data_IF_427266396273
#
_entry.id   IF_427266396273
#
_cell.length_a   1.000
_cell.length_b   1.000
_cell.length_c   1.000
_cell.angle_alpha   90.00
_cell.angle_beta   90.00
_cell.angle_gamma   90.00
#
_symmetry.space_group_name_H-M   'P 1'
#
loop_
_entity.id
_entity.type
_entity.pdbx_description
1 polymer ?
#
# COMPACT_ATOMS: atom_id res chain seq x y z
N UNK A 1 11.39 -20.84 -1.47
CA UNK A 1 12.48 -20.27 -2.71
C UNK A 1 13.42 -21.48 -3.34
N UNK A 2 14.00 -22.40 -2.45
CA UNK A 2 14.70 -23.54 -2.32
C UNK A 2 13.95 -24.24 -3.81
N UNK A 3 12.87 -24.26 -3.71
CA UNK A 3 12.00 -25.08 -4.81
C UNK A 3 12.37 -25.12 -5.70
N UNK A 4 12.61 -26.04 -7.02
CA UNK A 4 12.91 -25.36 -8.26
C UNK A 4 11.98 -24.64 -9.31
N UNK A 5 10.87 -24.81 -8.84
CA UNK A 5 9.44 -23.93 -9.42
C UNK A 5 9.41 -22.83 -9.09
N UNK A 6 10.00 -22.34 -7.57
CA UNK A 6 9.77 -20.93 -6.89
C UNK A 6 11.06 -20.11 -7.33
N UNK A 7 12.51 -20.97 -7.78
CA UNK A 7 13.76 -20.13 -8.33
C UNK A 7 13.64 -18.98 -9.50
N UNK A 8 13.92 -17.45 -8.90
CA UNK A 8 14.33 -16.86 -9.95
C UNK A 8 14.28 -17.26 -11.04
N UNK A 9 13.67 -16.42 -12.06
CA UNK A 9 14.14 -16.86 -13.95
C UNK A 9 14.54 -15.12 -13.85
N UNK A 10 15.85 -14.63 -13.79
CA UNK A 10 15.47 -13.30 -14.34
C UNK A 10 15.23 -13.30 -16.14
N UNK A 11 14.93 -12.10 -16.53
CA UNK A 11 15.00 -12.16 -18.06
C UNK A 11 15.93 -10.38 -17.87
N UNK A 12 17.61 -10.86 -18.18
CA UNK A 12 18.49 -9.94 -18.13
C UNK A 12 18.24 -8.77 -18.92
N UNK A 13 17.46 -8.70 -20.54
CA UNK A 13 17.83 -7.43 -21.15
C UNK A 13 16.65 -6.84 -20.78
N UNK A 14 15.53 -7.41 -19.61
CA UNK A 14 14.22 -6.58 -18.94
C UNK A 14 14.76 -6.18 -17.82
N UNK A 15 15.62 -7.16 -16.93
CA UNK A 15 15.68 -6.58 -15.60
C UNK A 15 14.41 -6.74 -14.59
N UNK A 16 13.47 -7.98 -14.81
CA UNK A 16 12.41 -8.31 -14.24
C UNK A 16 12.92 -9.87 -14.43
N UNK A 17 12.09 -10.51 -13.06
CA UNK A 17 12.05 -12.20 -12.47
C UNK A 17 10.71 -12.35 -13.46
N UNK A 18 10.57 -13.19 -14.27
CA UNK A 18 9.70 -13.59 -15.39
C UNK A 18 8.66 -15.21 -14.70
N UNK A 19 9.63 -16.16 -13.95
CA UNK A 19 8.99 -16.90 -13.31
C UNK A 19 9.91 -17.39 -11.77
N UNK A 20 9.11 -17.86 -11.07
CA UNK A 20 9.58 -18.12 -9.96
C UNK A 20 9.32 -16.87 -9.12
N UNK A 21 10.30 -16.54 -7.98
CA UNK A 21 10.11 -15.86 -6.86
C UNK A 21 11.12 -15.26 -6.85
N UNK A 22 11.44 -13.76 -6.82
CA UNK A 22 12.67 -13.23 -6.48
C UNK A 22 12.34 -12.53 -5.23
N UNK A 23 11.02 -12.37 -4.50
CA UNK A 23 10.85 -12.16 -3.13
C UNK A 23 9.68 -12.52 -2.85
N UNK A 24 9.97 -13.55 -1.26
CA UNK A 24 8.41 -14.07 -1.09
C UNK A 24 8.20 -13.18 0.67
N UNK A 25 7.16 -12.47 0.44
CA UNK A 25 6.53 -11.60 1.89
C UNK A 25 5.79 -12.33 2.57
N UNK A 26 5.79 -12.35 3.80
CA UNK A 26 4.47 -13.38 4.80
C UNK A 26 3.44 -12.92 5.21
N UNK A 27 1.91 -13.49 5.60
CA UNK A 27 0.80 -12.28 5.82
C UNK A 27 1.18 -11.60 6.93
N UNK A 28 1.04 -10.31 6.81
CA UNK A 28 0.78 -9.15 7.87
C UNK A 28 -0.14 -8.68 8.49
N UNK A 29 -0.10 -9.19 9.84
CA UNK A 29 -1.00 -9.20 11.20
C UNK A 29 -0.60 -7.73 12.25
N UNK A 30 -1.60 -6.97 12.68
CA UNK A 30 -1.87 -6.15 13.43
C UNK A 30 -1.53 -6.92 14.82
N UNK A 31 -0.48 -5.94 15.68
CA UNK A 31 -0.01 -6.24 16.96
C UNK A 31 -1.06 -6.34 18.33
N UNK A 32 -1.83 -7.62 18.56
CA UNK A 32 -3.02 -7.23 19.59
C UNK A 32 -2.83 -6.45 20.87
N UNK A 33 -1.42 -6.03 21.11
CA UNK A 33 -1.06 -5.43 22.01
C UNK A 33 -1.18 -3.66 22.28
N UNK A 34 -0.31 -3.47 20.75
CA UNK A 34 -0.34 -2.06 20.20
C UNK A 34 -1.71 -1.92 19.61
N UNK A 35 -2.63 -2.54 19.30
CA UNK A 35 -3.69 -2.31 18.53
C UNK A 35 -4.84 -1.90 19.51
N UNK A 36 -4.79 -2.13 21.27
CA UNK A 36 -5.43 -2.11 22.18
C UNK A 36 -4.92 -1.19 23.34
N UNK A 37 -4.07 -0.78 22.86
CA UNK A 37 -3.17 0.04 23.12
C UNK A 37 -4.02 1.52 24.06
N UNK A 38 -4.38 2.31 23.08
CA UNK A 38 -5.35 3.04 22.94
C UNK A 38 -6.89 3.15 22.90
N UNK A 39 -7.84 3.94 22.73
CA UNK A 39 -8.59 4.49 21.67
C UNK A 39 -8.77 4.26 20.52
N UNK A 40 -8.10 5.32 20.04
CA UNK A 40 -7.51 5.32 18.97
C UNK A 40 -7.18 4.17 18.21
N UNK A 41 -6.04 3.47 18.27
CA UNK A 41 -5.68 1.85 18.09
C UNK A 41 -6.72 1.41 17.82
N UNK A 42 -8.02 1.07 19.26
CA UNK A 42 -8.84 0.11 19.20
C UNK A 42 -9.68 0.45 17.65
N UNK A 43 -9.99 1.76 17.55
CA UNK A 43 -10.78 2.02 16.47
C UNK A 43 -10.35 1.67 15.11
N UNK A 44 -9.01 2.05 15.18
CA UNK A 44 -8.44 2.47 13.84
C UNK A 44 -7.43 1.03 13.37
N UNK A 45 -6.72 0.40 14.25
CA UNK A 45 -5.71 -0.72 14.11
C UNK A 45 -5.92 -1.44 12.57
N UNK A 46 -7.21 -2.28 12.80
CA UNK A 46 -7.83 -3.03 11.73
C UNK A 46 -6.92 -4.43 11.86
N UNK A 47 -7.07 -5.16 11.40
CA UNK A 47 -6.94 -6.89 11.48
C UNK A 47 -5.06 -7.00 10.66
N UNK A 48 -5.35 -6.11 9.68
CA UNK A 48 -4.25 -6.65 8.10
C UNK A 48 -2.78 -5.79 8.61
N UNK A 49 -2.78 -4.99 8.99
CA UNK A 49 -1.40 -4.45 9.81
C UNK A 49 -0.64 -4.10 8.48
N UNK A 50 0.12 -3.46 7.73
CA UNK A 50 0.28 -3.04 6.88
C UNK A 50 0.21 -3.40 5.13
N UNK A 51 -0.14 -4.78 5.36
CA UNK A 51 -1.01 -5.23 3.50
C UNK A 51 -2.76 -5.20 3.66
N UNK A 52 -2.90 -4.27 3.16
CA UNK A 52 -4.46 -4.49 3.31
C UNK A 52 -5.51 -5.56 1.83
N UNK A 53 -4.17 -6.10 1.21
CA UNK A 53 -4.78 -7.60 0.72
C UNK A 53 -4.27 -8.40 0.99
N UNK A 54 -3.55 -8.68 2.20
CA UNK A 54 -3.53 -9.96 2.46
C UNK A 54 -4.74 -10.60 3.48
N UNK A 55 -4.91 -11.31 3.53
CA UNK A 55 -5.59 -12.39 4.19
C UNK A 55 -5.61 -13.84 5.01
N UNK A 56 -6.28 -14.38 5.80
CA UNK A 56 -5.89 -15.28 6.39
C UNK A 56 -6.16 -17.00 5.09
N UNK A 57 -6.40 -16.66 4.43
CA UNK A 57 -7.03 -17.60 3.59
C UNK A 57 -6.44 -17.44 1.88
N UNK A 58 -5.05 -15.78 1.99
CA UNK A 58 -4.19 -15.75 0.90
C UNK A 58 -4.11 -14.26 0.36
N UNK A 59 -3.74 -13.81 -0.86
CA UNK A 59 -3.41 -12.69 -1.16
C UNK A 59 -4.03 -12.06 -2.20
N UNK A 60 -5.15 -11.34 -2.07
CA UNK A 60 -6.12 -11.11 -3.54
C UNK A 60 -5.13 -11.33 -5.10
N UNK A 61 -3.87 -10.45 -4.68
CA UNK A 61 -3.07 -9.86 -6.62
C UNK A 61 -2.34 -11.51 -6.62
N UNK A 62 -1.61 -12.38 -5.61
CA UNK A 62 -1.51 -13.20 -5.86
C UNK A 62 -2.05 -14.64 -6.24
N UNK A 63 -3.33 -14.82 -5.67
CA UNK A 63 -4.51 -15.22 -6.07
C UNK A 63 -5.28 -15.60 -7.47
N UNK A 64 -5.09 -14.13 -7.48
CA UNK A 64 -5.73 -13.78 -9.42
C UNK A 64 -4.30 -13.55 -10.01
N UNK A 65 -3.63 -13.78 -10.09
CA UNK A 65 -2.50 -12.65 -10.97
C UNK A 65 -1.48 -12.95 -11.10
N UNK A 66 -0.98 -14.58 -9.80
CA UNK A 66 0.47 -14.70 -9.59
C UNK A 66 1.56 -13.55 -9.39
N UNK A 67 1.11 -12.51 -8.42
CA UNK A 67 1.49 -11.66 -8.29
C UNK A 67 1.21 -10.89 -6.90
N UNK A 68 2.59 -11.60 -6.03
CA UNK A 68 1.92 -11.13 -4.49
C UNK A 68 2.86 -9.70 -4.32
N UNK A 69 2.45 -8.86 -3.23
CA UNK A 69 2.67 -7.27 -3.00
C UNK A 69 3.97 -7.54 -2.41
N UNK A 70 4.81 -6.46 -1.74
CA UNK A 70 5.68 -6.62 -0.62
C UNK A 70 5.47 -5.03 0.24
N UNK A 71 5.08 -5.84 1.08
CA UNK A 71 4.97 -4.53 2.74
C UNK A 71 6.36 -4.02 3.56
N UNK A 72 7.72 -4.38 2.51
CA UNK A 72 8.66 -4.18 3.11
C UNK A 72 9.44 -5.63 3.98
N UNK A 73 8.69 -5.94 4.61
CA UNK A 73 9.19 -7.49 5.13
C UNK A 73 9.16 -8.64 4.59
N UNK A 74 9.78 -9.69 4.23
CA UNK A 74 9.98 -11.01 3.37
C UNK A 74 11.43 -11.34 3.23
N UNK A 75 11.83 -12.26 2.59
CA UNK A 75 12.66 -13.13 2.79
C UNK A 75 13.29 -12.68 0.38
N UNK A 76 14.54 -12.04 0.24
CA UNK A 76 14.86 -12.05 -0.72
C UNK A 76 15.54 -13.05 -1.82
N UNK A 77 15.78 -12.76 -2.69
CA UNK A 77 16.82 -13.68 -3.35
C UNK A 77 17.97 -12.43 -3.90
N UNK A 78 18.80 -12.15 -2.89
CA UNK A 78 20.07 -11.83 -3.23
C UNK A 78 20.58 -11.15 -5.01
N UNK A 79 20.69 -12.44 -5.78
CA UNK A 79 21.24 -12.39 -6.95
C UNK A 79 20.19 -11.45 -7.48
N UNK A 80 18.76 -12.06 -7.96
CA UNK A 80 18.16 -11.52 -8.49
C UNK A 80 17.80 -9.64 -8.05
N UNK A 81 17.97 -9.70 -7.22
CA UNK A 81 17.75 -8.04 -6.76
C UNK A 81 18.76 -7.21 -7.06
N UNK A 82 20.22 -7.86 -6.86
CA UNK A 82 21.24 -7.10 -7.62
C UNK A 82 20.77 -6.98 -9.33
N UNK A 83 20.39 -8.14 -10.00
CA UNK A 83 20.39 -8.15 -11.04
C UNK A 83 19.19 -7.59 -12.13
N UNK A 84 18.19 -6.98 -11.17
CA UNK A 84 17.10 -6.88 -11.36
C UNK A 84 16.70 -5.37 -10.98
N UNK A 85 17.35 -4.78 -9.51
CA UNK A 85 17.00 -3.45 -9.40
C UNK A 85 18.52 -3.00 -8.78
N UNK A 86 19.81 -3.69 -8.83
CA UNK A 86 21.10 -3.17 -9.11
C UNK A 86 21.03 -1.56 -10.35
N UNK A 87 22.00 -1.52 -10.34
CA UNK A 87 22.92 -0.33 -11.82
C UNK A 87 21.82 0.79 -11.91
N UNK A 88 21.48 1.28 -10.34
CA UNK A 88 20.95 2.33 -10.94
C UNK A 88 18.85 2.50 -11.46
N UNK A 89 18.53 0.99 -11.16
CA UNK A 89 17.09 1.19 -11.80
C UNK A 89 16.27 1.60 -10.77
N UNK A 90 16.44 1.84 -9.29
CA UNK A 90 15.91 2.68 -8.79
C UNK A 90 17.19 3.26 -7.91
N UNK A 91 16.74 5.00 -8.36
CA UNK A 91 17.93 6.07 -8.24
C UNK A 91 17.89 5.70 -6.73
N UNK A 92 19.21 5.86 -6.36
CA UNK A 92 19.88 5.95 -4.86
C UNK A 92 19.07 7.30 -4.44
N UNK A 93 18.75 7.29 -3.01
CA UNK A 93 18.00 8.53 -2.38
C UNK A 93 16.87 9.51 -3.00
N UNK A 94 16.30 8.84 -4.38
CA UNK A 94 14.97 9.26 -4.62
C UNK A 94 13.73 8.85 -4.15
N UNK A 95 14.00 7.19 -4.36
CA UNK A 95 12.73 6.74 -3.78
C UNK A 95 12.96 6.17 -2.31
N UNK A 96 12.52 6.33 -1.26
CA UNK A 96 12.34 6.12 0.05
C UNK A 96 11.28 5.12 0.12
N UNK A 97 10.67 4.98 -0.38
CA UNK A 97 9.77 3.78 0.14
C UNK A 97 9.77 2.65 -1.09
N UNK A 98 10.59 1.83 -1.32
CA UNK A 98 11.01 1.23 -2.84
C UNK A 98 10.27 -0.61 -2.60
N UNK A 99 9.58 -0.55 -1.35
CA UNK A 99 9.25 -1.94 -1.35
C UNK A 99 8.47 -2.90 -2.59
N UNK A 100 7.56 -1.56 -2.94
CA UNK A 100 5.95 -2.16 -3.85
C UNK A 100 7.36 -1.77 -5.63
N UNK A 101 8.15 -0.82 -5.81
CA UNK A 101 9.16 -1.45 -6.76
C UNK A 101 9.78 -2.95 -6.76
N UNK A 102 10.33 -2.92 -5.50
CA UNK A 102 11.22 -4.49 -5.47
C UNK A 102 10.10 -5.34 -5.57
N UNK A 103 9.25 -5.21 -5.05
CA UNK A 103 7.70 -6.32 -5.54
C UNK A 103 7.34 -6.81 -7.02
N UNK A 104 7.47 -5.50 -7.24
CA UNK A 104 7.02 -5.60 -9.25
C UNK A 104 8.19 -6.50 -9.70
N UNK A 105 9.07 -5.65 -9.41
CA UNK A 105 10.61 -6.22 -10.53
C UNK A 105 11.14 -7.58 -9.88
N UNK A 106 10.92 -8.14 -8.82
CA UNK A 106 11.38 -9.24 -8.12
C UNK A 106 9.98 -10.51 -8.41
N UNK A 107 9.20 -10.13 -8.66
CA UNK A 107 8.08 -11.20 -8.84
C UNK A 107 7.93 -11.78 -7.36
N UNK A 108 6.90 -10.78 -6.80
CA UNK A 108 6.95 -10.86 -5.41
C UNK A 108 5.35 -12.00 -5.69
N UNK A 109 6.29 -13.46 -4.23
CA UNK A 109 5.18 -14.43 -4.16
C UNK A 109 4.79 -14.37 -2.64
N UNK A 110 3.36 -14.90 -1.89
CA UNK A 110 3.06 -14.85 -0.90
C UNK A 110 3.17 -15.94 0.28
N UNK A 111 3.84 -15.98 1.53
CA UNK A 111 3.72 -17.08 2.00
C UNK A 111 2.48 -16.97 3.52
N UNK A 112 1.08 -17.53 2.99
CA UNK A 112 -0.15 -17.53 3.79
C UNK A 112 0.78 -18.24 5.48
N UNK A 113 1.12 -19.47 5.06
CA UNK A 113 1.04 -19.83 6.58
C UNK A 113 2.61 -19.66 7.70
N UNK A 114 3.09 -18.02 7.32
CA UNK A 114 3.77 -17.38 8.28
C UNK A 114 3.14 -16.34 8.25
N UNK A 115 3.03 -15.93 9.67
CA UNK A 115 2.90 -14.33 9.92
C UNK A 115 3.60 -13.67 10.73
N UNK A 116 3.59 -12.14 10.47
CA UNK A 116 4.36 -11.47 10.91
C UNK A 116 3.57 -10.62 11.47
N UNK A 117 3.90 -10.12 12.86
CA UNK A 117 2.78 -9.12 13.25
C UNK A 117 3.37 -7.36 13.39
N UNK A 118 2.88 -6.58 13.08
CA UNK A 118 3.49 -5.09 13.61
C UNK A 118 2.39 -4.17 14.28
N UNK A 119 3.12 -3.23 14.95
CA UNK A 119 2.68 -2.59 15.88
C UNK A 119 1.98 -1.14 15.32
N UNK A 120 0.73 -0.82 16.04
CA UNK A 120 -0.10 -0.22 15.46
C UNK A 120 0.59 1.60 16.21
N UNK A 121 0.23 2.46 15.39
CA UNK A 121 0.50 3.19 16.01
C UNK A 121 -0.07 4.28 17.45
N UNK A 122 0.26 4.42 18.33
CA UNK A 122 -0.69 4.41 19.50
C UNK A 122 -1.41 6.14 19.34
N UNK A 123 -1.31 6.40 18.54
CA UNK A 123 -1.68 8.14 18.38
C UNK A 123 -2.05 9.03 17.03
N UNK A 124 -2.99 9.80 16.85
CA UNK A 124 -3.12 10.29 15.56
C UNK A 124 -2.44 10.52 14.58
N UNK A 125 -1.67 11.46 15.27
CA UNK A 125 -0.32 12.24 14.79
C UNK A 125 0.78 11.44 14.61
N UNK A 126 1.47 10.15 15.17
CA UNK A 126 1.89 8.97 14.66
C UNK A 126 1.58 8.66 13.50
N UNK A 127 0.31 8.15 13.21
CA UNK A 127 0.04 7.60 12.43
C UNK A 127 0.21 8.72 11.04
N UNK A 128 -0.64 9.85 11.13
CA UNK A 128 -0.48 10.33 10.36
C UNK A 128 1.11 10.69 9.90
N UNK A 129 2.02 11.13 10.48
CA UNK A 129 3.49 11.22 10.28
C UNK A 129 4.09 9.19 9.50
N UNK A 130 3.54 8.34 9.64
CA UNK A 130 3.73 6.92 9.14
C UNK A 130 2.60 7.44 7.42
N UNK A 131 1.80 7.66 7.49
CA UNK A 131 0.97 8.05 6.18
C UNK A 131 1.54 8.55 4.89
N UNK A 132 1.67 9.47 5.88
CA UNK A 132 2.94 10.97 5.03
C UNK A 132 3.61 10.22 4.54
N UNK A 133 4.46 9.64 5.17
CA UNK A 133 5.73 8.82 4.62
C UNK A 133 5.37 7.63 3.23
N UNK A 134 4.37 6.77 3.60
CA UNK A 134 3.83 6.07 2.63
C UNK A 134 3.56 6.60 1.58
N UNK A 135 2.53 8.06 1.33
CA UNK A 135 2.09 8.81 0.33
C UNK A 135 3.02 9.44 0.03
N UNK A 136 4.13 9.69 0.23
CA UNK A 136 5.30 10.82 -0.56
C UNK A 136 6.10 9.28 -0.79
N UNK A 137 6.28 8.46 -0.57
CA UNK A 137 6.63 7.16 -1.08
C UNK A 137 5.69 6.78 -2.67
N UNK A 138 4.79 6.49 -2.90
CA UNK A 138 3.75 6.26 -3.53
C UNK A 138 3.95 7.60 -4.54
N UNK A 139 4.10 8.51 -4.25
CA UNK A 139 4.61 9.96 -5.25
C UNK A 139 6.11 9.83 -6.41
N UNK A 140 6.84 9.37 -5.19
CA UNK A 140 8.18 9.47 -5.47
C UNK A 140 8.29 7.60 -6.83
N UNK A 141 7.46 6.54 -6.64
CA UNK A 141 7.22 5.84 -7.74
C UNK A 141 6.02 6.09 -8.95
N UNK A 142 5.53 7.23 -8.98
CA UNK A 142 5.06 8.02 -9.82
C UNK A 142 5.96 7.58 -11.55
N UNK A 143 6.83 7.90 -11.82
CA UNK A 143 7.59 7.23 -12.99
C UNK A 143 7.47 6.07 -13.47
N UNK A 144 7.23 4.98 -12.25
CA UNK A 144 6.82 3.95 -12.73
C UNK A 144 5.43 3.48 -13.52
N UNK A 145 4.97 4.34 -13.14
CA UNK A 145 3.02 4.11 -14.16
C UNK A 145 3.24 4.93 -15.29
N UNK A 146 4.00 6.23 -15.24
CA UNK A 146 3.47 7.02 -16.82
C UNK A 146 5.00 6.74 -17.39
N UNK A 147 5.97 6.50 -17.43
CA UNK A 147 7.33 6.33 -18.17
C UNK A 147 7.48 5.72 -18.64
N UNK A 148 8.65 5.25 -20.18
CA UNK A 148 8.82 4.59 -20.06
C UNK A 148 9.53 2.85 -19.38
N UNK A 149 9.61 3.28 -18.42
CA UNK A 149 10.41 2.38 -17.32
C UNK A 149 9.53 1.36 -16.67
N UNK A 150 7.89 2.11 -17.21
CA UNK A 150 6.97 1.12 -16.24
C UNK A 150 7.10 0.28 -17.63
N UNK A 151 7.58 0.13 -19.08
CA UNK A 151 7.03 -1.20 -20.02
C UNK A 151 7.64 -2.45 -19.33
N UNK A 152 8.17 -2.56 -18.52
CA UNK A 152 9.11 -4.02 -18.18
C UNK A 152 8.24 -4.34 -17.11
N UNK A 153 7.43 -3.48 -16.75
CA UNK A 153 6.97 -3.99 -15.41
C UNK A 153 5.29 -4.87 -15.85
N UNK A 154 5.00 -5.86 -15.07
CA UNK A 154 3.75 -6.51 -15.57
C UNK A 154 2.45 -5.62 -15.22
N UNK A 155 1.72 -5.54 -16.36
CA UNK A 155 0.80 -4.31 -16.33
C UNK A 155 -0.22 -4.36 -14.59
N UNK A 156 -0.38 -5.94 -14.18
CA UNK A 156 -1.14 -5.41 -12.68
C UNK A 156 -0.01 -4.51 -11.42
N UNK A 157 1.29 -4.85 -11.57
CA UNK A 157 1.84 -3.88 -11.03
C UNK A 157 1.46 -2.97 -11.16
N UNK A 158 1.85 -2.23 -12.39
CA UNK A 158 1.78 -0.99 -12.51
C UNK A 158 0.40 -0.24 -11.57
N UNK A 159 -0.48 -1.35 -12.10
CA UNK A 159 -2.19 -0.54 -11.62
C UNK A 159 -1.80 -0.94 -10.29
N UNK A 160 -1.29 -1.41 -9.65
CA UNK A 160 -1.31 -1.69 -7.96
C UNK A 160 -0.35 -0.05 -7.31
N UNK A 161 0.61 0.29 -8.51
CA UNK A 161 1.37 1.58 -7.80
C UNK A 161 0.79 3.00 -8.24
N UNK A 162 -0.28 2.83 -9.11
CA UNK A 162 -1.35 3.33 -9.90
C UNK A 162 -2.26 3.47 -8.74
N UNK A 163 -3.13 2.60 -8.10
CA UNK A 163 -4.04 2.49 -6.53
C UNK A 163 -3.38 2.79 -5.67
N UNK A 164 -2.01 2.78 -5.32
CA UNK A 164 -1.42 3.57 -4.33
C UNK A 164 -1.60 5.06 -4.86
N UNK A 165 -1.43 5.05 -5.49
CA UNK A 165 -1.85 6.75 -5.76
C UNK A 165 -2.82 7.33 -5.84
N UNK A 166 -3.57 6.68 -6.14
CA UNK A 166 -5.76 6.93 -6.16
C UNK A 166 -5.84 6.80 -4.92
N UNK A 167 -4.93 6.10 -4.09
CA UNK A 167 -5.71 6.21 -2.50
C UNK A 167 -4.97 7.40 -1.42
N UNK A 168 -4.28 8.00 -2.09
CA UNK A 168 -4.10 8.97 -1.62
C UNK A 168 -4.94 10.65 -2.65
N UNK A 169 -5.32 10.12 -3.14
CA UNK A 169 -5.66 11.46 -3.70
C UNK A 169 -7.70 11.46 -3.65
N UNK A 170 -7.83 9.96 -2.55
CA UNK A 170 -9.56 10.55 -2.52
C UNK A 170 -9.64 11.35 -1.76
N UNK A 171 -8.88 11.81 -0.49
CA UNK A 171 -8.86 12.95 0.66
C UNK A 171 -9.04 14.22 -0.21
N UNK A 172 -8.04 14.70 -0.86
CA UNK A 172 -8.42 15.46 -1.56
C UNK A 172 -9.60 16.13 -2.83
N UNK A 173 -9.96 14.79 -3.19
CA UNK A 173 -10.56 14.62 -4.45
C UNK A 173 -12.41 14.82 -3.73
N UNK A 174 -12.23 14.22 -2.74
CA UNK A 174 -13.94 14.35 -1.88
C UNK A 174 -13.61 15.73 -1.28
N UNK A 175 -12.36 16.81 -1.04
CA UNK A 175 -12.97 18.42 -0.87
C UNK A 175 -13.16 19.40 -1.93
N UNK A 176 -12.55 18.67 -3.04
CA UNK A 176 -13.00 19.36 -4.56
C UNK A 176 -13.66 19.41 -4.67
N UNK A 177 -14.83 17.77 -4.55
CA UNK A 177 -15.78 17.43 -5.01
C UNK A 177 -16.89 18.27 -3.82
N UNK A 178 -16.56 18.63 -2.74
CA UNK A 178 -17.78 19.21 -1.89
C UNK A 178 -17.62 20.76 -1.92
N UNK A 179 -16.20 20.70 -1.90
CA UNK A 179 -16.24 22.79 -2.85
C UNK A 179 -17.19 22.83 -3.88
N UNK A 180 -16.81 22.16 -4.99
CA UNK A 180 -17.42 22.08 -6.47
C UNK A 180 -19.03 21.93 -6.13
N UNK A 181 -19.21 21.44 -5.08
CA UNK A 181 -21.03 20.86 -4.96
C UNK A 181 -21.41 22.23 -4.36
N UNK A 182 -20.72 23.04 -3.88
CA UNK A 182 -21.51 24.13 -2.83
C UNK A 182 -21.35 25.39 -4.16
N UNK A 183 -20.17 25.55 -4.58
CA UNK A 183 -20.00 26.12 -5.89
C UNK A 183 -20.76 26.43 -6.82
N UNK A 184 -20.76 25.31 -7.56
CA UNK A 184 -21.96 24.62 -8.73
C UNK A 184 -23.57 25.05 -8.10
N UNK A 185 -24.20 25.63 -8.96
CA UNK A 185 -25.41 25.62 -8.47
C UNK A 185 -26.56 24.32 -8.88
N UNK A 186 -25.85 23.61 -9.11
CA UNK A 186 -26.51 22.20 -9.16
C UNK A 186 -27.05 21.35 -7.72
N UNK A 187 -28.35 21.55 -7.96
CA UNK A 187 -29.33 21.13 -6.92
C UNK A 187 -28.61 19.79 -5.93
N UNK A 188 -28.57 18.48 -6.90
CA UNK A 188 -27.93 17.12 -6.80
C UNK A 188 -26.44 17.09 -6.06
N UNK A 189 -25.64 18.22 -6.36
CA UNK A 189 -24.21 17.71 -6.32
C UNK A 189 -24.57 18.78 -5.01
N UNK A 190 -24.99 19.90 -4.75
CA UNK A 190 -25.25 20.36 -3.70
C UNK A 190 -25.53 19.90 -2.59
N UNK A 191 -26.69 18.91 -2.63
CA UNK A 191 -27.53 18.08 -1.95
C UNK A 191 -26.32 17.19 -1.40
N UNK A 192 -25.74 16.26 -2.13
CA UNK A 192 -24.56 15.66 -1.85
C UNK A 192 -23.56 16.10 -0.83
N UNK A 193 -23.20 17.28 -1.67
CA UNK A 193 -22.10 18.26 -0.50
C UNK A 193 -22.54 18.57 0.81
N UNK A 194 -23.37 18.81 1.16
CA UNK A 194 -24.24 19.01 2.11
C UNK A 194 -24.03 17.86 2.59
N UNK A 195 -24.81 16.50 2.61
CA UNK A 195 -24.76 15.13 2.81
C UNK A 195 -22.97 14.87 3.35
N UNK A 196 -22.40 14.84 2.66
CA UNK A 196 -21.58 14.41 2.81
C UNK A 196 -20.28 15.73 3.62
N UNK A 197 -20.80 16.99 3.92
CA UNK A 197 -20.18 17.66 5.08
C UNK A 197 -20.18 17.52 6.38
N UNK A 198 -21.79 16.71 6.64
CA UNK A 198 -22.73 16.92 7.58
C UNK A 198 -22.67 15.71 7.94
N UNK A 199 -21.90 14.66 7.20
CA UNK A 199 -21.18 13.17 7.79
C UNK A 199 -20.17 13.21 8.11
N UNK A 200 -19.39 14.07 7.54
CA UNK A 200 -17.97 14.44 8.44
C UNK A 200 -18.03 15.19 9.84
N UNK A 201 -19.38 16.28 9.98
CA UNK A 201 -18.91 16.88 11.15
C UNK A 201 -19.46 15.72 12.40
N UNK A 202 -20.26 14.85 12.01
CA UNK A 202 -21.15 13.95 12.79
C UNK A 202 -20.19 13.26 13.17
N UNK A 203 -19.20 12.46 12.25
CA UNK A 203 -17.93 11.72 12.05
C UNK A 203 -17.12 12.32 13.15
N UNK A 204 -17.00 13.69 13.10
CA UNK A 204 -15.92 14.30 13.99
C UNK A 204 -16.26 14.37 15.45
N UNK A 205 -17.35 14.61 15.41
CA UNK A 205 -18.38 15.26 16.92
C UNK A 205 -18.73 13.64 17.65
N UNK A 206 -18.52 12.80 16.33
CA UNK A 206 -18.92 11.42 17.48
C UNK A 206 -17.63 10.69 17.96
N UNK A 207 -16.42 11.34 17.71
CA UNK A 207 -14.75 11.01 17.79
C UNK A 207 -14.54 11.76 18.95
N UNK A 208 -15.05 12.90 18.79
CA UNK A 208 -14.97 13.66 19.96
C UNK A 208 -15.25 13.76 21.54
N UNK A 209 -16.64 12.74 20.91
CA UNK A 209 -17.57 13.14 22.15
C UNK A 209 -17.29 12.16 22.97
N UNK A 210 -16.82 10.91 22.10
CA UNK A 210 -16.50 9.41 22.74
C UNK A 210 -15.44 9.82 23.15
N UNK A 211 -14.31 10.16 22.61
CA UNK A 211 -12.94 10.82 23.61
C UNK A 211 -12.99 11.76 24.57
N UNK A 212 -13.77 12.13 24.80
CA UNK A 212 -14.21 13.25 26.22
C UNK A 212 -14.91 12.82 27.68
N UNK A 213 -15.72 11.70 26.95
CA UNK A 213 -16.36 10.86 27.78
C UNK A 213 -16.26 9.74 28.64
N UNK A 214 -14.75 9.45 28.64
CA UNK A 214 -14.14 8.37 28.83
C UNK A 214 -12.36 9.27 29.07
#
# INVERSE_FOLDING_TARGET
MLHPLNRPVVDVQRGVVTHGYGLLHPRMATELQSANATDWARVFAGPGGADPYGGACGELYMDCFDRGGFPGKGILDARALLDCCGGGVIPEGRVLSHDALEGAYLHGGFLGDVELTDTFPAAPLAWGARAHRWIRGDWQNAPWIFSRRARVLHPIDRFRLADSLRRSLVAPATWAAIFLGCVLRWPGLRLAAYAALLALALAAFWVYSWAYWR
#
